data_IF_470223094466
#
_entry.id   IF_470223094466
#
_cell.length_a   1.000
_cell.length_b   1.000
_cell.length_c   1.000
_cell.angle_alpha   90.00
_cell.angle_beta   90.00
_cell.angle_gamma   90.00
#
_symmetry.space_group_name_H-M   'P 1'
#
loop_
_entity.id
_entity.type
_entity.pdbx_description
1 polymer ?
#
# COMPACT_ATOMS: atom_id res chain seq x y z
N UNK A 1 25.31 -4.09 12.48
CA UNK A 1 23.92 -3.84 12.01
C UNK A 1 22.70 -3.59 12.79
N UNK A 2 21.95 -2.08 13.28
CA UNK A 2 21.31 -2.98 14.18
C UNK A 2 20.17 -3.24 13.51
N UNK A 3 19.32 -4.38 13.41
CA UNK A 3 18.09 -4.31 12.68
C UNK A 3 16.94 -3.42 13.85
N UNK A 4 16.64 -2.53 12.63
CA UNK A 4 15.41 -1.46 12.80
C UNK A 4 14.25 -2.55 12.39
N UNK A 5 13.81 -3.14 13.78
CA UNK A 5 12.66 -4.12 13.48
C UNK A 5 11.37 -3.06 13.78
N UNK A 6 10.28 -2.73 12.94
CA UNK A 6 9.10 -2.18 13.15
C UNK A 6 8.13 -3.00 14.05
N UNK A 7 8.37 -2.29 14.80
CA UNK A 7 7.11 -2.86 16.10
C UNK A 7 6.09 -2.16 16.13
N UNK A 8 4.72 -2.97 15.94
CA UNK A 8 3.42 -2.57 15.88
C UNK A 8 2.84 -2.70 17.29
N UNK A 9 2.85 -1.31 17.90
CA UNK A 9 2.08 -1.76 19.43
C UNK A 9 0.76 -1.11 19.12
N UNK A 10 -0.25 -2.43 19.22
CA UNK A 10 -1.22 -1.84 19.03
C UNK A 10 -2.35 -1.84 20.46
N UNK A 11 -2.73 -0.53 20.81
CA UNK A 11 -3.61 -0.15 22.27
C UNK A 11 -5.22 -0.84 21.80
N UNK A 12 -5.54 -1.49 21.62
CA UNK A 12 -6.81 -2.09 21.60
C UNK A 12 -7.78 -0.88 22.46
N UNK A 13 -8.77 -0.17 22.06
CA UNK A 13 -10.06 -0.29 22.35
C UNK A 13 -10.91 -0.27 20.93
N UNK A 14 -11.79 -1.08 21.35
CA UNK A 14 -12.98 -1.84 20.59
C UNK A 14 -14.12 -1.05 20.07
N UNK A 15 -13.94 -0.04 19.26
CA UNK A 15 -15.50 0.31 18.26
C UNK A 15 -15.74 -0.35 17.56
N UNK A 16 -16.86 -1.05 17.97
CA UNK A 16 -17.82 -1.84 17.23
C UNK A 16 -18.11 -1.01 16.41
N UNK A 17 -18.34 -1.52 15.29
CA UNK A 17 -19.31 -0.25 14.08
C UNK A 17 -19.87 -0.88 13.17
N UNK A 18 -20.88 -1.83 13.04
CA UNK A 18 -21.38 -2.89 12.20
C UNK A 18 -22.26 -1.56 11.26
N UNK A 19 -21.92 -1.73 10.33
CA UNK A 19 -22.15 -1.46 8.72
C UNK A 19 -21.73 -1.66 7.73
N UNK A 20 -22.30 -2.73 7.23
CA UNK A 20 -22.16 -3.43 6.10
C UNK A 20 -21.99 -2.81 4.98
N UNK A 21 -20.69 -1.95 4.67
CA UNK A 21 -20.27 -1.28 3.66
C UNK A 21 -20.63 -2.37 2.37
N UNK A 22 -21.32 -2.00 1.70
CA UNK A 22 -21.64 -2.86 0.09
C UNK A 22 -20.39 -2.25 -0.68
N UNK A 23 -19.75 -2.60 -0.86
CA UNK A 23 -18.29 -2.02 -1.68
C UNK A 23 -18.98 -2.60 -3.27
N UNK A 24 -19.22 -1.54 -4.78
CA UNK A 24 -19.62 -2.49 -5.27
C UNK A 24 -18.41 -2.98 -6.70
N UNK A 25 -17.06 -3.22 -5.44
CA UNK A 25 -16.49 -4.55 -6.25
C UNK A 25 -16.21 -5.45 -5.17
N UNK A 26 -15.22 -6.41 -6.15
CA UNK A 26 -14.63 -7.72 -4.99
C UNK A 26 -13.19 -7.82 -5.46
N UNK A 27 -12.48 -8.87 -4.17
CA UNK A 27 -11.17 -9.53 -5.31
C UNK A 27 -11.82 -10.89 -5.90
N UNK A 28 -13.28 -11.14 -5.86
CA UNK A 28 -13.66 -12.31 -6.25
C UNK A 28 -13.58 -12.39 -8.01
N UNK A 29 -12.65 -13.06 -8.68
CA UNK A 29 -12.74 -13.35 -9.97
C UNK A 29 -13.48 -13.65 -10.69
N UNK A 30 -14.80 -14.56 -9.77
CA UNK A 30 -15.91 -15.20 -10.70
C UNK A 30 -17.08 -14.22 -10.59
N UNK A 31 -16.81 -13.13 -9.71
CA UNK A 31 -18.18 -12.44 -9.48
C UNK A 31 -17.99 -10.90 -10.61
N UNK A 32 -19.51 -10.70 -11.10
CA UNK A 32 -19.28 -8.98 -11.81
C UNK A 32 -19.33 -8.55 -10.58
N UNK A 33 -18.04 -7.65 -10.79
CA UNK A 33 -17.15 -6.80 -9.38
C UNK A 33 -15.81 -7.20 -9.21
N UNK A 34 -15.61 -8.37 -9.70
CA UNK A 34 -14.17 -8.81 -9.35
C UNK A 34 -13.16 -8.01 -10.06
N UNK A 35 -11.70 -7.75 -10.23
CA UNK A 35 -10.56 -7.27 -10.40
C UNK A 35 -10.50 -7.09 -12.41
N UNK A 36 -11.09 -8.06 -12.90
CA UNK A 36 -11.29 -8.24 -14.46
C UNK A 36 -12.42 -7.39 -15.19
N UNK A 37 -13.09 -7.36 -14.03
CA UNK A 37 -14.28 -6.16 -14.23
C UNK A 37 -14.40 -4.53 -13.57
N UNK A 38 -13.41 -4.46 -13.01
CA UNK A 38 -13.44 -3.07 -11.95
C UNK A 38 -13.15 -2.01 -13.10
N UNK A 39 -12.69 -1.77 -14.31
CA UNK A 39 -13.02 -0.61 -15.32
C UNK A 39 -14.42 -0.23 -15.64
N UNK A 40 -15.17 -1.53 -15.22
CA UNK A 40 -16.34 -1.14 -16.39
C UNK A 40 -17.89 -1.21 -15.07
N UNK A 41 -17.08 -1.01 -13.51
CA UNK A 41 -18.32 -0.83 -12.57
C UNK A 41 -18.28 0.70 -12.33
N UNK A 42 -17.07 1.55 -12.59
CA UNK A 42 -17.32 3.22 -12.64
C UNK A 42 -16.50 4.14 -13.61
N UNK A 43 -17.17 4.88 -13.65
CA UNK A 43 -16.27 5.83 -14.97
C UNK A 43 -15.25 6.34 -14.85
N UNK A 44 -14.84 6.69 -13.76
CA UNK A 44 -13.84 6.98 -12.72
C UNK A 44 -12.37 5.85 -13.13
N UNK A 45 -13.09 4.91 -13.34
CA UNK A 45 -12.01 3.26 -13.11
C UNK A 45 -11.78 2.67 -14.35
N UNK A 46 -12.35 3.34 -16.07
CA UNK A 46 -12.07 2.95 -16.58
C UNK A 46 -10.24 2.96 -16.89
N UNK A 47 -9.30 3.62 -16.08
CA UNK A 47 -8.47 3.43 -16.49
C UNK A 47 -7.69 1.56 -15.52
N UNK A 48 -8.94 1.17 -14.79
CA UNK A 48 -8.18 -0.15 -14.45
C UNK A 48 -8.32 -1.11 -15.20
N UNK A 49 -8.71 -1.08 -16.35
CA UNK A 49 -8.96 -1.41 -17.85
C UNK A 49 -8.00 -0.78 -18.78
N UNK A 50 -8.22 0.23 -19.03
CA UNK A 50 -7.54 0.80 -20.12
C UNK A 50 -5.94 2.08 -19.72
N UNK A 51 -5.61 1.82 -18.53
CA UNK A 51 -4.71 2.02 -18.00
C UNK A 51 -3.51 1.29 -18.56
N UNK A 52 -2.06 1.73 -18.95
CA UNK A 52 -0.71 1.33 -19.43
C UNK A 52 0.15 1.24 -17.97
N UNK A 53 -0.33 1.83 -17.32
CA UNK A 53 0.37 1.79 -15.93
C UNK A 53 -0.19 1.46 -14.75
N UNK A 54 -0.59 0.61 -14.65
CA UNK A 54 -1.77 -0.27 -13.87
C UNK A 54 0.03 -1.33 -12.62
N UNK A 55 -1.02 -1.11 -11.52
CA UNK A 55 -0.20 -2.47 -11.01
C UNK A 55 -1.21 -3.35 -10.41
N UNK A 56 -0.58 -4.46 -9.58
CA UNK A 56 0.54 -4.89 -9.54
C UNK A 56 1.35 -5.30 -10.65
N UNK A 57 2.53 -5.72 -10.60
CA UNK A 57 3.18 -6.18 -11.68
C UNK A 57 4.37 -7.54 -11.25
N UNK A 58 4.83 -8.24 -12.34
CA UNK A 58 5.44 -9.31 -11.86
C UNK A 58 7.28 -8.84 -12.15
N UNK A 59 7.87 -9.05 -10.77
CA UNK A 59 9.74 -7.96 -11.00
C UNK A 59 10.43 -9.37 -11.74
N UNK A 60 10.74 -9.01 -12.64
CA UNK A 60 11.36 -10.16 -13.04
C UNK A 60 13.68 -9.49 -12.94
N UNK A 61 13.93 -10.40 -12.04
CA UNK A 61 14.79 -10.22 -11.79
C UNK A 61 16.38 -10.06 -13.08
N UNK A 62 15.95 -10.39 -14.08
CA UNK A 62 17.18 -10.57 -15.39
C UNK A 62 16.60 -9.65 -15.85
N UNK A 63 15.86 -8.23 -16.11
CA UNK A 63 15.52 -7.67 -16.35
C UNK A 63 15.60 -6.29 -15.27
N UNK A 64 16.25 -5.99 -14.51
CA UNK A 64 16.04 -5.20 -13.47
C UNK A 64 17.86 -4.09 -13.63
N UNK A 65 17.64 -3.05 -13.94
CA UNK A 65 18.29 -2.39 -14.33
C UNK A 65 18.94 -1.70 -12.88
N UNK A 66 20.20 -1.55 -12.72
CA UNK A 66 21.04 -1.14 -11.49
C UNK A 66 21.31 0.48 -11.44
N UNK A 67 20.57 1.00 -10.88
CA UNK A 67 20.77 2.61 -11.23
C UNK A 67 21.76 3.00 -9.85
N UNK A 68 22.97 3.70 -9.66
CA UNK A 68 24.33 3.65 -8.98
C UNK A 68 23.96 5.35 -8.63
N UNK A 69 22.78 6.11 -8.82
CA UNK A 69 22.47 7.15 -8.46
C UNK A 69 21.44 6.80 -6.79
N UNK A 70 20.87 6.11 -7.23
CA UNK A 70 19.82 5.57 -6.12
C UNK A 70 19.83 5.99 -4.73
N UNK A 71 20.15 6.95 -4.43
CA UNK A 71 20.45 7.10 -2.28
C UNK A 71 19.01 5.74 -2.16
N UNK A 72 20.15 5.57 -0.53
CA UNK A 72 19.56 4.09 -0.14
C UNK A 72 17.94 5.34 0.54
N UNK A 73 16.97 4.46 0.57
CA UNK A 73 15.54 4.59 1.28
C UNK A 73 15.45 4.93 2.55
N UNK A 74 15.23 5.93 3.37
CA UNK A 74 15.13 6.10 4.37
C UNK A 74 13.57 6.49 5.21
N UNK A 75 13.16 5.72 6.06
CA UNK A 75 11.57 6.01 6.56
C UNK A 75 11.72 6.01 7.94
N UNK A 76 11.77 7.08 8.69
CA UNK A 76 12.02 7.87 9.80
C UNK A 76 11.12 7.16 10.62
N UNK A 77 11.32 6.56 11.96
CA UNK A 77 11.24 5.57 13.21
C UNK A 77 10.24 6.59 13.86
N UNK A 78 8.91 7.04 14.01
CA UNK A 78 8.58 7.77 14.80
C UNK A 78 7.02 6.92 15.45
N UNK A 79 6.81 7.17 17.02
CA UNK A 79 5.70 6.59 17.14
C UNK A 79 4.50 7.34 16.68
N UNK A 80 3.23 6.99 16.26
CA UNK A 80 2.30 7.90 15.54
C UNK A 80 0.82 7.09 16.24
N UNK A 81 0.13 7.66 15.93
CA UNK A 81 -0.90 7.76 15.79
C UNK A 81 -1.89 7.34 15.01
N UNK A 82 -2.53 6.12 14.93
CA UNK A 82 -3.46 5.66 14.25
C UNK A 82 -4.42 4.79 14.01
N UNK A 83 -5.32 4.61 13.06
CA UNK A 83 -6.82 3.91 12.88
C UNK A 83 -6.35 2.20 12.66
N UNK A 84 -6.77 1.42 13.29
CA UNK A 84 -6.71 -0.40 12.33
C UNK A 84 -8.47 -0.43 12.34
N UNK A 85 -8.71 -0.49 11.18
CA UNK A 85 -9.97 -0.77 10.21
C UNK A 85 -9.80 -2.01 9.75
N UNK A 86 -11.04 -3.19 9.77
CA UNK A 86 -11.20 -4.23 8.70
C UNK A 86 -12.52 -3.54 7.81
N UNK A 87 -11.77 -3.21 6.95
CA UNK A 87 -12.99 -2.60 5.91
C UNK A 87 -13.54 -3.67 5.42
N UNK A 88 -14.02 -4.89 5.47
CA UNK A 88 -14.57 -6.09 4.83
C UNK A 88 -13.38 -6.47 3.69
N UNK A 89 -12.94 -5.79 3.09
CA UNK A 89 -11.98 -5.92 1.82
C UNK A 89 -10.63 -6.40 1.98
N UNK A 90 -10.21 -5.79 2.95
CA UNK A 90 -8.47 -5.69 3.72
C UNK A 90 -8.14 -4.87 4.55
N UNK A 91 -7.64 -5.51 5.50
CA UNK A 91 -6.97 -4.53 6.91
C UNK A 91 -6.74 -3.60 6.41
N UNK A 92 -6.53 -2.39 7.07
CA UNK A 92 -5.97 -1.04 6.49
C UNK A 92 -5.91 -0.46 8.00
N UNK A 93 -4.49 -0.03 8.45
CA UNK A 93 -3.70 1.26 9.15
C UNK A 93 -3.91 2.40 8.65
N UNK A 94 -4.72 3.83 8.77
CA UNK A 94 -4.77 4.81 8.70
C UNK A 94 -3.70 5.65 9.60
N UNK A 95 -2.74 6.34 9.14
CA UNK A 95 -1.86 7.10 10.06
C UNK A 95 -2.84 8.72 10.16
N UNK A 96 -2.84 9.12 11.50
CA UNK A 96 -3.89 10.57 11.88
C UNK A 96 -2.84 11.58 11.71
N UNK A 97 -3.04 12.34 10.44
CA UNK A 97 -2.39 13.58 10.54
C UNK A 97 -2.78 14.94 11.03
N UNK A 98 -2.51 14.80 12.68
CA UNK A 98 -2.77 15.51 13.46
C UNK A 98 -1.73 16.56 13.62
N UNK A 99 -2.38 17.94 13.80
CA UNK A 99 -1.45 18.99 13.43
C UNK A 99 -0.43 19.08 15.16
N UNK A 100 0.76 19.64 15.08
CA UNK A 100 1.54 18.99 15.98
C UNK A 100 2.13 17.79 16.33
N UNK A 101 1.47 16.47 15.96
CA UNK A 101 1.86 15.10 15.96
C UNK A 101 3.33 14.99 15.31
N UNK A 102 3.96 14.20 16.04
CA UNK A 102 4.96 12.78 14.88
C UNK A 102 4.29 12.60 13.93
N UNK A 103 4.88 12.61 12.41
CA UNK A 103 4.52 11.70 11.23
C UNK A 103 5.61 11.12 10.82
N UNK A 104 5.38 9.58 10.21
CA UNK A 104 6.46 9.12 9.29
C UNK A 104 6.66 9.83 8.20
N UNK A 105 8.01 10.18 7.93
CA UNK A 105 8.31 10.38 6.79
C UNK A 105 9.11 9.32 5.74
N UNK A 106 9.02 9.52 4.77
CA UNK A 106 10.21 8.66 3.60
C UNK A 106 10.42 9.50 2.57
N UNK A 107 11.81 9.71 2.60
CA UNK A 107 13.01 9.77 1.74
C UNK A 107 14.21 9.37 1.42
N UNK A 108 14.89 9.86 0.37
CA UNK A 108 15.77 8.81 -0.70
C UNK A 108 15.89 8.28 -1.57
N UNK A 109 16.13 7.25 -1.98
CA UNK A 109 15.78 6.39 -3.10
C UNK A 109 15.38 7.15 -4.51
N UNK A 110 13.92 7.38 -5.01
CA UNK A 110 13.38 7.23 -6.43
C UNK A 110 12.42 8.73 -5.84
N UNK A 111 12.58 8.77 -4.01
CA UNK A 111 12.03 9.81 -3.81
C UNK A 111 12.38 11.38 -4.28
N UNK A 112 13.34 11.36 -4.17
CA UNK A 112 14.48 12.31 -4.01
C UNK A 112 13.96 13.34 -5.15
N UNK A 113 14.01 15.20 -5.09
CA UNK A 113 14.37 15.28 -3.75
C UNK A 113 13.08 15.84 -2.97
N UNK A 114 12.20 14.97 -3.00
CA UNK A 114 10.92 15.22 -2.01
C UNK A 114 10.90 14.48 -0.75
N UNK A 115 10.05 14.73 -0.25
CA UNK A 115 9.53 13.99 1.06
C UNK A 115 7.90 13.52 0.92
N UNK A 116 7.61 12.35 1.50
CA UNK A 116 7.02 11.73 1.75
C UNK A 116 5.75 11.41 3.12
N UNK A 117 5.01 11.36 3.39
CA UNK A 117 4.40 11.57 4.31
C UNK A 117 3.36 10.04 4.18
N UNK A 118 3.93 9.15 5.21
CA UNK A 118 2.91 8.12 5.20
C UNK A 118 2.06 8.41 5.72
N UNK A 119 0.59 7.69 4.70
CA UNK A 119 -0.79 7.56 5.24
C UNK A 119 -1.50 6.05 5.57
N UNK A 120 -1.18 5.23 4.68
CA UNK A 120 -1.84 4.03 4.92
C UNK A 120 -0.69 2.89 5.18
N UNK A 121 -0.98 1.88 5.56
CA UNK A 121 -0.92 0.65 5.59
C UNK A 121 -1.69 -0.31 5.66
N UNK A 122 -1.19 -0.98 4.13
CA UNK A 122 -2.63 -2.34 3.92
C UNK A 122 -1.59 -3.84 3.72
N UNK A 123 -2.64 -4.82 4.28
CA UNK A 123 -1.95 -6.10 3.94
C UNK A 123 -2.95 -7.03 3.11
N UNK A 124 -2.47 -7.85 2.30
CA UNK A 124 -2.80 -7.98 0.85
C UNK A 124 -2.16 -9.75 1.56
N UNK A 125 -2.89 -10.68 1.87
CA UNK A 125 -2.93 -11.85 1.89
C UNK A 125 -3.47 -12.80 1.00
N UNK A 126 -3.29 -14.37 1.32
CA UNK A 126 -3.65 -15.24 0.41
C UNK A 126 -4.46 -15.97 1.66
N UNK A 127 -5.41 -17.16 1.01
CA UNK A 127 -5.54 -18.13 1.76
C UNK A 127 -4.92 -19.11 1.73
N UNK A 128 -4.66 -19.38 3.29
CA UNK A 128 -3.48 -20.91 3.59
C UNK A 128 -4.37 -22.32 2.62
N UNK A 129 -5.22 -22.62 2.62
CA UNK A 129 -5.46 -23.52 1.30
C UNK A 129 -5.18 -23.60 0.57
N UNK A 130 -4.84 -22.11 -0.08
CA UNK A 130 -4.81 -21.74 -1.81
C UNK A 130 -3.42 -21.98 -2.32
N UNK A 131 -2.52 -23.13 -0.46
CA UNK A 131 -1.28 -22.46 -0.85
C UNK A 131 -0.30 -21.00 -1.02
N UNK A 132 -0.63 -20.69 -0.28
CA UNK A 132 -0.32 -19.15 0.31
C UNK A 132 0.09 -18.28 -0.63
N UNK A 133 -0.40 -17.96 -1.84
CA UNK A 133 -0.90 -16.75 -2.77
C UNK A 133 -1.35 -15.39 -2.26
N UNK A 134 -0.34 -14.67 -1.47
CA UNK A 134 -1.69 -13.37 -0.98
C UNK A 134 -0.47 -12.15 -1.76
N UNK A 135 0.65 -12.46 -2.36
CA UNK A 135 0.95 -10.79 -2.61
C UNK A 135 0.42 -10.43 -3.89
N UNK A 136 0.83 -9.02 -4.15
CA UNK A 136 -0.02 -8.69 -5.61
C UNK A 136 0.94 -8.62 -5.84
N UNK A 137 2.22 -8.30 -6.12
CA UNK A 137 2.96 -8.15 -6.76
C UNK A 137 3.81 -9.72 -6.50
N UNK A 138 4.30 -9.86 -7.47
CA UNK A 138 5.35 -11.35 -8.00
C UNK A 138 6.76 -11.11 -8.07
N UNK A 139 7.33 -11.83 -8.05
CA UNK A 139 8.98 -11.80 -8.18
C UNK A 139 9.70 -13.08 -8.94
N UNK A 140 9.65 -13.17 -10.23
CA UNK A 140 10.39 -14.36 -10.64
C UNK A 140 9.01 -15.01 -11.09
N UNK A 141 7.53 -13.99 -10.99
CA UNK A 141 5.84 -15.36 -11.67
C UNK A 141 5.92 -15.83 -10.05
N UNK A 142 6.79 -16.17 -9.25
CA UNK A 142 6.35 -16.48 -7.85
C UNK A 142 5.86 -15.73 -6.72
N UNK A 143 4.52 -16.00 -6.19
CA UNK A 143 3.67 -15.23 -5.27
C UNK A 143 3.92 -15.68 -4.01
N UNK A 144 3.97 -14.80 -3.01
CA UNK A 144 3.95 -14.87 -1.57
C UNK A 144 3.15 -14.92 -0.72
N UNK A 145 2.97 -15.42 0.37
CA UNK A 145 2.19 -15.75 1.52
C UNK A 145 1.16 -14.31 1.75
N UNK A 146 2.19 -13.06 1.46
CA UNK A 146 1.52 -12.02 2.26
C UNK A 146 2.43 -10.59 1.18
N UNK A 147 1.55 -9.62 1.29
CA UNK A 147 2.68 -8.32 1.06
C UNK A 147 1.82 -7.07 1.45
N UNK A 148 2.79 -6.62 2.17
CA UNK A 148 2.29 -4.97 3.02
C UNK A 148 2.89 -3.66 2.34
N UNK A 149 1.26 -3.23 1.86
CA UNK A 149 1.95 -2.29 1.71
C UNK A 149 1.75 -0.48 1.75
N UNK A 150 2.69 0.22 2.07
CA UNK A 150 2.91 2.01 2.92
C UNK A 150 2.35 2.76 1.42
N UNK A 151 1.58 3.26 1.85
CA UNK A 151 1.07 4.44 0.57
C UNK A 151 1.07 5.78 1.54
N UNK A 152 2.38 6.75 0.80
CA UNK A 152 2.30 7.75 1.25
C UNK A 152 2.15 8.50 -0.21
N UNK A 153 1.99 10.12 0.77
CA UNK A 153 1.71 11.27 -0.26
C UNK A 153 2.53 12.52 -0.37
N UNK A 154 2.77 13.20 -1.35
CA UNK A 154 4.20 13.96 -1.59
C UNK A 154 3.91 15.17 -0.16
N UNK A 155 4.31 15.71 0.56
CA UNK A 155 3.96 16.33 1.86
C UNK A 155 4.80 18.08 1.18
N UNK A 156 5.90 17.47 0.57
CA UNK A 156 6.31 18.36 -0.41
C UNK A 156 5.58 19.45 -0.99
N UNK A 157 4.67 19.04 -2.16
CA UNK A 157 4.07 19.56 -3.24
C UNK A 157 2.55 19.69 -2.51
N UNK A 158 1.94 18.94 -2.18
CA UNK A 158 0.68 18.80 -1.63
C UNK A 158 0.34 19.07 -0.34
N UNK A 159 -1.38 19.86 0.02
CA UNK A 159 -1.13 19.92 1.88
C UNK A 159 -1.73 18.75 2.49
N UNK A 160 -2.25 17.58 1.47
CA UNK A 160 -2.76 16.72 2.16
C UNK A 160 -2.96 15.18 0.96
N UNK A 161 -3.27 14.43 1.83
CA UNK A 161 -3.61 13.07 0.88
C UNK A 161 -4.39 13.22 -0.28
N UNK A 162 -5.99 13.89 0.31
CA UNK A 162 -6.99 13.93 -0.76
C UNK A 162 -6.51 14.88 -1.98
N UNK A 163 -5.96 15.68 -1.53
CA UNK A 163 -5.50 16.61 -3.05
C UNK A 163 -4.23 15.68 -3.89
N UNK A 164 -3.55 15.06 -3.07
CA UNK A 164 -2.10 13.93 -3.98
C UNK A 164 -2.58 13.46 -4.43
N UNK A 165 -3.15 12.04 -4.02
CA UNK A 165 -4.10 11.05 -4.94
C UNK A 165 -4.25 11.25 -6.36
N UNK A 166 -5.08 12.25 -6.14
CA UNK A 166 -5.46 12.52 -7.85
C UNK A 166 -4.42 13.23 -8.67
N UNK A 167 -3.20 13.90 -8.05
CA UNK A 167 -1.78 14.82 -8.38
C UNK A 167 -0.55 14.25 -9.19
N UNK A 168 -0.32 14.46 -10.19
CA UNK A 168 1.05 14.12 -10.40
C UNK A 168 2.05 14.23 -9.60
N UNK A 169 2.96 12.66 -9.55
CA UNK A 169 3.96 12.43 -8.34
C UNK A 169 3.63 12.83 -6.70
N UNK A 170 1.82 12.58 -6.81
CA UNK A 170 1.06 12.90 -5.12
C UNK A 170 1.40 11.71 -4.90
N UNK A 171 1.70 10.47 -4.91
CA UNK A 171 1.42 9.42 -4.66
C UNK A 171 3.14 8.27 -4.18
N UNK A 172 3.34 7.79 -3.03
CA UNK A 172 4.80 6.57 -2.86
C UNK A 172 4.19 5.53 -2.72
N UNK A 173 4.47 4.65 -3.18
CA UNK A 173 4.00 3.04 -2.46
C UNK A 173 5.33 2.62 -2.48
N UNK A 174 5.28 1.71 -0.96
CA UNK A 174 6.86 0.56 -0.80
C UNK A 174 5.86 -0.30 -0.27
N UNK A 175 6.40 -1.58 -1.43
CA UNK A 175 5.74 -2.66 -1.04
C UNK A 175 6.87 -3.95 -0.46
N UNK A 176 6.45 -4.26 0.38
CA UNK A 176 7.22 -5.50 1.44
C UNK A 176 6.81 -6.80 1.36
N UNK A 177 7.10 -7.56 0.71
CA UNK A 177 7.14 -9.15 0.36
C UNK A 177 7.12 -10.06 1.81
N UNK A 178 6.42 -10.74 2.20
CA UNK A 178 6.21 -11.78 3.25
C UNK A 178 6.51 -12.97 2.85
N UNK A 179 7.74 -14.01 3.92
CA UNK A 179 7.38 -15.32 3.74
C UNK A 179 7.61 -15.78 4.75
N UNK A 180 6.65 -17.08 4.66
CA UNK A 180 6.64 -17.60 5.92
C UNK A 180 7.94 -18.51 6.23
N UNK A 181 8.75 -18.08 7.35
CA UNK A 181 9.95 -19.22 8.09
C UNK A 181 9.60 -20.36 9.01
#
# INVERSE_FOLDING_TARGET
MRKKLLFLYITTEILTVIDGVQYPWTFDNDLFGGPDFWGLLHGDWRMCTAGQMQSPVNIDPSQLLYDPHLMPINIEGNIVEAVFENTGQLPIVTIKDLPNKPTINITGGPTMPYRYKLHQISVHFGRADEGEKGSEHTVDRVRFPAEIQLLAYNSALYPNFSIAQTSPRGLLAVSVIVDVG
#
